data_IF_844736897391
#
_entry.id   IF_844736897391
#
_cell.length_a   1.000
_cell.length_b   1.000
_cell.length_c   1.000
_cell.angle_alpha   90.00
_cell.angle_beta   90.00
_cell.angle_gamma   90.00
#
_symmetry.space_group_name_H-M   'P 1'
#
loop_
_entity.id
_entity.type
_entity.pdbx_description
1 polymer ?
#
# COMPACT_ATOMS: atom_id res chain seq x y z
N UNK A 1 3.35 -27.22 0.05
CA UNK A 1 4.05 -25.60 -0.03
C UNK A 1 4.67 -25.09 1.42
N UNK A 2 5.50 -24.54 1.44
CA UNK A 2 6.21 -24.07 2.84
C UNK A 2 6.12 -22.74 3.21
N UNK A 3 5.71 -22.39 4.67
CA UNK A 3 5.85 -20.86 4.86
C UNK A 3 6.93 -20.16 4.43
N UNK A 4 8.03 -20.42 4.53
CA UNK A 4 9.28 -19.73 3.85
C UNK A 4 9.16 -19.28 2.25
N UNK A 5 8.24 -20.41 1.47
CA UNK A 5 8.11 -19.40 0.13
C UNK A 5 7.08 -18.67 0.00
N UNK A 6 6.12 -19.01 0.70
CA UNK A 6 5.06 -18.15 0.74
C UNK A 6 5.97 -16.16 1.37
N UNK A 7 6.50 -16.50 2.49
CA UNK A 7 7.45 -15.23 3.08
C UNK A 7 8.10 -14.62 1.76
N UNK A 8 8.71 -15.50 0.81
CA UNK A 8 9.62 -14.67 -0.13
C UNK A 8 8.40 -14.18 -1.14
N UNK A 9 7.81 -14.94 -1.31
CA UNK A 9 6.56 -14.23 -2.46
C UNK A 9 5.98 -12.76 -1.96
N UNK A 10 5.65 -12.90 -0.55
CA UNK A 10 5.32 -11.85 -0.04
C UNK A 10 6.47 -10.81 -0.34
N UNK A 11 7.54 -10.79 0.15
CA UNK A 11 8.62 -9.74 -0.46
C UNK A 11 8.75 -9.35 -1.33
N UNK A 12 8.35 -9.91 -2.18
CA UNK A 12 8.43 -9.27 -3.59
C UNK A 12 6.66 -8.92 -3.98
N UNK A 13 6.14 -9.15 -3.42
CA UNK A 13 4.80 -8.61 -3.82
C UNK A 13 4.70 -7.34 -3.38
N UNK A 14 5.13 -7.12 -1.79
CA UNK A 14 5.67 -6.01 -0.99
C UNK A 14 6.48 -4.64 -1.80
N UNK A 15 7.37 -5.38 -2.65
CA UNK A 15 8.25 -4.37 -3.39
C UNK A 15 7.66 -4.20 -5.00
N UNK A 16 6.84 -4.69 -5.17
CA UNK A 16 5.84 -4.21 -6.24
C UNK A 16 4.94 -3.33 -5.95
N UNK A 17 4.12 -3.56 -4.53
CA UNK A 17 3.55 -2.50 -4.17
C UNK A 17 4.08 -1.23 -3.49
N UNK A 18 5.34 -1.21 -3.41
CA UNK A 18 6.04 -0.46 -3.00
C UNK A 18 6.33 0.25 -4.72
N UNK A 19 6.47 0.01 -5.39
CA UNK A 19 6.86 0.35 -6.40
C UNK A 19 6.00 1.78 -7.15
N UNK A 20 4.67 0.40 -7.03
CA UNK A 20 3.17 1.15 -7.56
C UNK A 20 2.65 2.39 -6.68
N UNK A 21 3.43 2.66 -4.87
CA UNK A 21 2.90 3.57 -4.59
C UNK A 21 4.02 4.87 -4.58
N UNK A 22 5.45 4.57 -5.25
CA UNK A 22 5.97 5.41 -5.62
C UNK A 22 5.75 6.15 -6.91
N UNK A 23 5.32 5.28 -7.94
CA UNK A 23 4.33 5.75 -9.50
C UNK A 23 2.90 6.74 -8.74
N UNK A 24 2.40 6.04 -7.86
CA UNK A 24 1.33 6.82 -7.47
C UNK A 24 1.61 8.40 -7.23
N UNK A 25 2.68 8.57 -6.39
CA UNK A 25 2.83 9.47 -5.78
C UNK A 25 3.33 11.07 -6.15
N UNK A 26 3.82 10.25 -7.76
CA UNK A 26 4.92 10.57 -8.79
C UNK A 26 3.55 11.56 -9.74
N UNK A 27 2.54 10.88 -9.67
CA UNK A 27 1.26 10.99 -10.79
C UNK A 27 0.48 11.98 -9.39
N UNK A 28 0.48 12.03 -8.26
CA UNK A 28 -0.20 12.89 -7.63
C UNK A 28 0.53 14.37 -7.29
N UNK A 29 2.16 14.68 -7.84
CA UNK A 29 2.47 15.78 -7.53
C UNK A 29 2.37 16.31 -8.96
N UNK A 30 2.56 15.12 -10.13
CA UNK A 30 2.17 15.72 -11.61
C UNK A 30 0.42 16.69 -11.47
N UNK A 31 -0.49 16.16 -10.65
CA UNK A 31 -1.97 16.73 -10.75
C UNK A 31 -1.38 17.81 -9.98
N UNK A 32 -1.03 17.97 -8.90
CA UNK A 32 -0.99 19.20 -7.92
C UNK A 32 -0.52 20.13 -9.39
N UNK A 33 1.04 19.69 -9.36
CA UNK A 33 1.69 21.08 -10.49
C UNK A 33 0.74 21.28 -11.59
N UNK A 34 0.11 20.76 -12.19
CA UNK A 34 -1.10 20.99 -12.94
C UNK A 34 -2.10 21.99 -12.82
N UNK A 35 -2.82 21.38 -10.90
CA UNK A 35 -4.27 22.52 -10.53
C UNK A 35 -3.19 23.97 -10.17
N UNK A 36 -1.69 24.07 -9.54
CA UNK A 36 -1.31 25.14 -9.35
C UNK A 36 -1.07 26.15 -10.75
N UNK A 37 -0.54 24.99 -11.71
CA UNK A 37 -0.45 26.21 -12.97
C UNK A 37 -1.86 26.70 -13.53
N UNK A 38 -2.93 25.95 -13.23
CA UNK A 38 -4.55 26.23 -13.32
C UNK A 38 -5.34 27.28 -12.79
N UNK A 39 -4.34 27.33 -11.73
CA UNK A 39 -5.21 28.72 -10.38
C UNK A 39 -4.17 29.86 -10.71
N UNK A 40 -2.95 29.94 -11.41
CA UNK A 40 -2.05 30.89 -12.09
C UNK A 40 -2.76 31.43 -13.44
N UNK A 41 -3.51 30.52 -13.91
CA UNK A 41 -4.04 30.92 -15.14
C UNK A 41 -5.15 31.73 -14.89
N UNK A 42 -6.10 31.42 -14.02
CA UNK A 42 -7.33 31.73 -13.84
C UNK A 42 -7.26 33.50 -12.75
N UNK A 43 -6.31 33.01 -11.59
CA UNK A 43 -5.88 34.22 -11.40
C UNK A 43 -5.41 35.70 -12.09
N UNK A 44 -4.54 35.14 -12.80
CA UNK A 44 -4.04 36.13 -14.24
C UNK A 44 -4.93 36.26 -15.19
N UNK A 45 -5.81 35.48 -15.43
CA UNK A 45 -7.26 35.93 -16.10
C UNK A 45 -8.23 36.93 -15.02
N UNK A 46 -8.80 37.00 -14.18
CA UNK A 46 -9.40 38.03 -13.32
C UNK A 46 -8.55 39.10 -12.95
N UNK A 47 -7.21 38.99 -12.83
CA UNK A 47 -6.55 40.25 -13.08
C UNK A 47 -6.37 41.15 -14.65
N UNK A 48 -6.60 40.52 -15.43
CA UNK A 48 -7.12 41.29 -16.81
C UNK A 48 -8.47 41.32 -17.19
N UNK A 49 -9.22 40.93 -16.45
CA UNK A 49 -10.83 41.46 -16.78
C UNK A 49 -11.34 42.21 -15.89
N UNK A 50 -10.26 42.57 -14.56
CA UNK A 50 -10.91 43.59 -13.80
C UNK A 50 -9.40 44.95 -14.06
N UNK A 51 -9.01 44.87 -15.29
CA UNK A 51 -8.17 45.92 -15.99
C UNK A 51 -8.60 47.13 -16.18
N UNK A 52 -8.45 48.21 -16.37
CA UNK A 52 -9.34 49.81 -16.97
C UNK A 52 -9.04 49.25 -18.50
N UNK A 53 -9.97 49.15 -18.85
CA UNK A 53 -10.20 49.61 -20.17
C UNK A 53 -9.54 50.70 -20.46
N UNK A 54 -8.56 50.37 -21.74
CA UNK A 54 -7.55 51.11 -22.77
C UNK A 54 -8.69 52.35 -23.36
N UNK A 55 -8.42 53.57 -23.18
CA UNK A 55 -8.91 54.81 -24.18
C UNK A 55 -7.88 54.31 -25.59
N UNK A 56 -7.47 53.98 -25.84
CA UNK A 56 -6.20 53.30 -27.05
C UNK A 56 -7.17 52.06 -27.80
N UNK A 57 -7.92 52.27 -29.22
CA UNK A 57 -8.29 51.36 -29.94
C UNK A 57 -7.44 50.18 -30.36
N UNK A 58 -6.25 50.90 -30.48
CA UNK A 58 -4.76 49.80 -30.62
C UNK A 58 -4.77 48.92 -29.67
N UNK A 59 -4.76 49.30 -28.72
CA UNK A 59 -4.68 48.66 -27.33
C UNK A 59 -5.73 47.66 -26.86
N UNK A 60 -7.23 48.43 -26.86
CA UNK A 60 -8.19 47.15 -27.12
C UNK A 60 -8.18 45.99 -27.69
N UNK A 61 -8.11 46.29 -29.23
CA UNK A 61 -7.53 44.78 -30.19
C UNK A 61 -6.75 44.21 -29.62
N UNK A 62 -5.57 44.78 -28.94
CA UNK A 62 -4.61 43.78 -28.14
C UNK A 62 -5.00 43.20 -27.20
N UNK A 63 -5.62 43.64 -26.41
CA UNK A 63 -6.46 43.33 -24.73
C UNK A 63 -7.67 41.98 -25.46
N UNK A 64 -7.97 42.44 -26.42
CA UNK A 64 -9.16 41.43 -26.69
C UNK A 64 -8.45 40.14 -27.58
N UNK A 65 -7.29 40.35 -27.96
CA UNK A 65 -6.32 38.79 -28.76
C UNK A 65 -5.77 38.57 -27.22
N UNK A 66 -5.71 39.15 -26.28
CA UNK A 66 -4.97 38.27 -25.57
C UNK A 66 -5.77 37.58 -24.32
N UNK A 67 -7.30 38.42 -24.37
CA UNK A 67 -8.58 37.48 -23.84
C UNK A 67 -8.65 36.36 -24.40
N UNK A 68 -8.09 36.33 -25.62
CA UNK A 68 -8.80 34.90 -26.26
C UNK A 68 -8.10 33.79 -26.54
N UNK A 69 -6.48 34.67 -26.43
CA UNK A 69 -5.70 33.49 -25.82
C UNK A 69 -5.32 32.86 -24.68
N UNK A 70 -5.52 33.52 -23.91
CA UNK A 70 -5.69 33.48 -21.86
C UNK A 70 -6.88 32.00 -22.20
N UNK A 71 -8.07 32.93 -22.89
CA UNK A 71 -9.10 31.62 -22.80
C UNK A 71 -9.11 30.56 -23.14
N UNK A 72 -7.95 30.26 -24.36
CA UNK A 72 -7.52 28.87 -24.92
C UNK A 72 -6.84 28.57 -24.07
N UNK A 73 -5.90 28.46 -23.50
CA UNK A 73 -4.48 28.73 -22.66
C UNK A 73 -5.55 27.80 -21.46
N UNK A 74 -6.39 28.09 -20.74
CA UNK A 74 -7.29 27.90 -19.51
C UNK A 74 -8.04 26.64 -19.98
N UNK A 75 -8.69 26.62 -21.41
CA UNK A 75 -9.32 25.27 -21.73
C UNK A 75 -8.19 24.22 -21.85
N UNK A 76 -6.78 24.32 -22.52
CA UNK A 76 -6.32 23.38 -22.63
C UNK A 76 -5.54 23.26 -21.50
N UNK A 77 -5.27 24.20 -20.28
CA UNK A 77 -5.26 23.23 -19.26
C UNK A 77 -5.59 22.71 -18.39
N UNK A 78 -7.33 22.89 -18.17
CA UNK A 78 -7.77 22.36 -18.05
C UNK A 78 -8.45 20.64 -18.21
N UNK A 79 -7.99 20.36 -19.74
CA UNK A 79 -7.75 19.07 -20.56
C UNK A 79 -6.97 18.26 -19.68
N UNK A 80 -5.46 19.20 -19.43
CA UNK A 80 -4.16 18.94 -18.97
C UNK A 80 -4.47 18.40 -17.50
N UNK A 81 -5.23 19.17 -16.65
CA UNK A 81 -5.64 18.75 -15.06
C UNK A 81 -6.65 17.43 -15.39
N UNK A 82 -7.59 17.05 -16.18
CA UNK A 82 -8.29 16.25 -16.55
C UNK A 82 -7.55 14.97 -16.82
N UNK A 83 -6.89 14.80 -17.88
CA UNK A 83 -5.62 13.78 -17.97
C UNK A 83 -5.09 13.72 -17.06
N UNK A 84 -4.30 14.12 -16.48
CA UNK A 84 -3.24 14.06 -15.03
C UNK A 84 -4.48 13.37 -13.62
N UNK A 85 -5.61 13.46 -13.95
CA UNK A 85 -6.44 13.41 -12.72
C UNK A 85 -6.31 11.69 -13.45
N UNK A 86 -6.83 11.30 -14.78
CA UNK A 86 -7.29 9.83 -15.15
C UNK A 86 -6.01 9.47 -14.94
N UNK A 87 -4.94 9.89 -15.28
CA UNK A 87 -3.42 8.90 -14.75
C UNK A 87 -3.49 8.85 -13.37
N UNK A 88 -4.05 9.62 -12.70
CA UNK A 88 -3.70 9.12 -10.89
C UNK A 88 -4.66 8.32 -10.43
N UNK A 89 -5.93 8.18 -11.13
CA UNK A 89 -6.69 7.32 -10.66
C UNK A 89 -6.54 5.58 -11.43
N UNK A 90 -5.63 5.82 -12.36
CA UNK A 90 -5.33 4.81 -13.19
C UNK A 90 -4.29 4.16 -12.21
N UNK A 91 -2.83 4.55 -11.80
CA UNK A 91 -2.04 4.37 -10.78
C UNK A 91 -2.28 4.03 -9.30
N UNK A 92 -3.40 4.76 -9.32
CA UNK A 92 -4.53 4.30 -7.53
C UNK A 92 -5.10 3.20 -7.68
N UNK A 93 -6.07 2.33 -9.08
CA UNK A 93 -6.06 1.40 -9.20
C UNK A 93 -5.05 0.11 -9.09
N UNK A 94 -4.01 0.47 -9.51
CA UNK A 94 -2.98 -0.86 -9.88
C UNK A 94 -2.27 -0.97 -8.26
N UNK A 95 -2.61 0.50 -7.65
CA UNK A 95 -2.02 0.61 -6.09
C UNK A 95 -2.42 -0.53 -5.47
N UNK A 96 -3.79 -0.01 -5.39
CA UNK A 96 -5.13 -1.02 -4.56
C UNK A 96 -4.70 -2.52 -4.98
N UNK A 97 -4.79 -2.99 -6.11
CA UNK A 97 -5.14 -4.59 -6.41
C UNK A 97 -3.50 -4.92 -6.47
N UNK A 98 -2.32 -4.22 -6.02
CA UNK A 98 -0.99 -4.61 -5.35
C UNK A 98 -1.52 -4.75 -3.89
N UNK A 99 -1.70 -3.95 -3.45
CA UNK A 99 -2.10 -3.74 -2.09
C UNK A 99 -3.12 -4.60 -1.33
N UNK A 100 -3.64 -5.22 -1.87
CA UNK A 100 -5.08 -5.98 -1.78
C UNK A 100 -4.15 -7.47 -2.00
N UNK A 101 -3.10 -7.88 -2.60
CA UNK A 101 -2.51 -8.81 -3.21
C UNK A 101 -1.53 -9.15 -2.44
N UNK A 102 -1.21 -8.01 -1.62
CA UNK A 102 -0.14 -8.19 -0.68
C UNK A 102 -0.63 -8.70 0.86
N UNK A 103 -1.90 -7.88 1.36
CA UNK A 103 -2.73 -8.40 2.38
C UNK A 103 -3.26 -9.44 2.09
N UNK A 104 -3.69 -10.46 1.15
CA UNK A 104 -4.16 -11.32 0.87
C UNK A 104 -3.36 -12.59 1.51
N UNK A 105 -2.17 -12.52 0.63
CA UNK A 105 -1.16 -13.64 0.91
C UNK A 105 -0.45 -12.83 2.44
N UNK A 106 -0.71 -12.18 3.38
CA UNK A 106 0.11 -12.23 4.42
C UNK A 106 -1.24 -12.76 5.16
N UNK A 107 -2.48 -12.87 4.74
CA UNK A 107 -3.86 -13.05 5.92
C UNK A 107 -3.50 -14.97 5.59
N UNK A 108 -3.00 -15.44 4.43
CA UNK A 108 -2.82 -16.98 4.23
C UNK A 108 -1.17 -17.23 5.18
N UNK A 109 -0.23 -16.85 4.72
CA UNK A 109 1.01 -16.63 5.51
C UNK A 109 0.19 -17.00 7.36
N UNK A 110 -0.35 -16.16 7.76
CA UNK A 110 -0.28 -16.37 8.96
C UNK A 110 -1.84 -17.58 9.54
N UNK A 111 -2.29 -17.76 8.08
CA UNK A 111 -3.34 -18.81 8.72
C UNK A 111 -2.88 -20.53 8.83
N UNK A 112 -1.78 -20.39 7.50
CA UNK A 112 -0.59 -21.28 7.86
C UNK A 112 -0.13 -21.71 8.86
N UNK A 113 0.86 -20.53 9.53
CA UNK A 113 1.65 -20.75 10.80
C UNK A 113 0.56 -21.33 11.70
N UNK A 114 -0.87 -20.61 11.82
CA UNK A 114 -1.45 -21.13 13.04
C UNK A 114 -1.94 -22.56 12.72
N UNK A 115 -1.77 -22.97 11.22
CA UNK A 115 -2.06 -24.41 11.38
C UNK A 115 -0.83 -25.67 11.70
N UNK A 116 0.01 -25.01 11.38
CA UNK A 116 1.66 -25.81 11.47
C UNK A 116 1.78 -25.52 13.28
N UNK A 117 1.71 -24.69 13.78
CA UNK A 117 1.55 -24.35 15.27
C UNK A 117 0.62 -25.48 16.00
N UNK A 118 -0.86 -25.31 15.41
CA UNK A 118 -1.54 -26.52 15.71
C UNK A 118 -1.11 -28.17 15.95
N UNK A 119 -0.65 -28.48 14.53
CA UNK A 119 -0.02 -29.51 14.14
C UNK A 119 1.42 -29.77 15.36
N UNK A 120 2.19 -28.89 15.41
CA UNK A 120 3.48 -29.33 16.39
C UNK A 120 2.85 -28.79 17.83
N UNK A 121 1.91 -28.71 18.31
CA UNK A 121 1.40 -28.64 19.67
C UNK A 121 1.36 -30.43 19.85
N UNK A 122 0.46 -30.67 19.13
CA UNK A 122 -0.73 -31.47 19.12
C UNK A 122 0.97 -32.72 19.29
N UNK A 123 1.96 -32.76 18.28
CA UNK A 123 3.14 -33.70 18.45
C UNK A 123 3.69 -33.65 19.35
N UNK A 124 4.14 -32.34 19.65
CA UNK A 124 4.51 -32.15 21.50
C UNK A 124 4.03 -32.86 22.59
N UNK A 125 2.33 -32.73 22.26
CA UNK A 125 1.53 -33.68 23.27
C UNK A 125 1.81 -34.84 23.57
N UNK A 126 1.79 -35.28 22.16
CA UNK A 126 1.82 -36.78 22.10
C UNK A 126 3.31 -37.60 22.86
N UNK A 127 4.22 -36.84 22.02
CA UNK A 127 5.67 -37.49 22.96
C UNK A 127 5.62 -37.02 24.22
N UNK A 128 5.59 -35.55 25.18
CA UNK A 128 5.06 -35.94 26.25
C UNK A 128 4.07 -36.75 26.94
N UNK A 129 2.82 -36.99 26.67
CA UNK A 129 1.81 -38.11 27.02
C UNK A 129 2.66 -39.62 26.29
N UNK A 130 3.48 -39.87 25.76
CA UNK A 130 4.55 -40.72 25.09
C UNK A 130 5.69 -41.41 26.53
N UNK A 131 6.06 -40.04 26.79
CA UNK A 131 7.30 -39.97 27.76
C UNK A 131 6.98 -40.55 29.32
N UNK A 132 5.73 -39.84 29.33
CA UNK A 132 5.18 -40.26 30.77
C UNK A 132 4.62 -41.53 31.19
N UNK A 133 3.80 -41.80 30.01
CA UNK A 133 3.12 -43.21 29.84
C UNK A 133 4.81 -44.21 29.96
N UNK A 134 6.07 -43.91 29.37
CA UNK A 134 7.13 -45.08 29.09
C UNK A 134 7.46 -44.73 30.87
N UNK A 135 7.53 -43.72 31.21
CA UNK A 135 8.32 -42.95 32.93
C UNK A 135 7.25 -43.56 34.30
N UNK A 136 5.62 -43.72 33.66
CA UNK A 136 5.02 -44.19 35.01
C UNK A 136 5.12 -46.32 34.52
N UNK A 137 4.95 -46.83 33.47
CA UNK A 137 4.94 -48.27 33.24
C UNK A 137 7.11 -48.64 33.46
N UNK A 138 7.55 -48.11 34.26
CA UNK A 138 8.43 -48.59 34.32
C UNK A 138 8.96 -49.02 36.06
N UNK A 139 8.42 -49.79 36.67
CA UNK A 139 8.24 -50.14 37.77
C UNK A 139 9.65 -50.58 38.99
N UNK A 140 10.42 -50.25 38.16
CA UNK A 140 11.95 -50.62 38.80
C UNK A 140 12.83 -49.55 39.22
N UNK A 141 11.95 -48.12 39.26
CA UNK A 141 12.44 -47.09 40.17
C UNK A 141 12.03 -46.92 41.83
N UNK A 142 11.45 -47.22 41.80
CA UNK A 142 10.50 -47.46 43.36
C UNK A 142 11.13 -48.15 44.31
N UNK A 143 11.80 -49.92 43.91
CA UNK A 143 11.79 -50.68 44.32
C UNK A 143 13.10 -51.07 45.10
N UNK A 144 13.60 -49.50 44.90
CA UNK A 144 14.88 -49.17 45.93
C UNK A 144 14.70 -48.59 47.32
N UNK A 145 13.98 -48.64 47.76
CA UNK A 145 13.43 -47.72 48.88
C UNK A 145 12.45 -48.84 50.02
N UNK A 146 13.31 -49.69 50.60
CA UNK A 146 12.54 -50.42 52.17
C UNK A 146 13.87 -51.90 52.46
N UNK A 147 14.64 -52.34 53.18
CA UNK A 147 14.55 -51.41 54.69
C UNK A 147 16.34 -51.69 54.60
N UNK A 148 16.35 -50.65 55.12
CA UNK A 148 17.45 -51.15 56.48
C UNK A 148 17.37 -50.46 58.02
N UNK A 149 16.65 -51.34 58.79
CA UNK A 149 16.23 -51.34 59.54
C UNK A 149 16.01 -52.31 60.15
N UNK A 150 16.73 -53.39 60.51
CA UNK A 150 16.51 -54.82 62.28
C UNK A 150 18.04 -55.35 61.94
N UNK A 151 17.65 -55.32 63.71
CA UNK A 151 18.92 -55.66 64.59
C UNK A 151 20.38 -55.23 64.67
#
# INVERSE_FOLDING_TARGET
MSVKRFQRLLKIREAQENESAVALATRLADLNQAEAQQAQLTDYQNSYLNAPIPNDAHLIKQLSLMHHQLREAVQQQELRVAAAQNRLEQARAVWMERHQASRSLEKLIERRRRFDAVGEGRRQQRELDMWATRWASNPDRDSGFSTSDEG
#
